data_IF_033287719947
#
_entry.id   IF_033287719947
#
_cell.length_a   1.000
_cell.length_b   1.000
_cell.length_c   1.000
_cell.angle_alpha   90.00
_cell.angle_beta   90.00
_cell.angle_gamma   90.00
#
_symmetry.space_group_name_H-M   'P 1'
#
loop_
_entity.id
_entity.type
_entity.pdbx_description
1 polymer ?
#
# COMPACT_ATOMS: atom_id res chain seq x y z
N UNK A 1 9.52 -25.63 39.49
CA UNK A 1 8.18 -24.85 38.87
C UNK A 1 8.46 -23.79 38.38
N UNK A 2 9.61 -22.66 38.13
CA UNK A 2 9.77 -21.53 37.07
C UNK A 2 9.69 -22.19 35.73
N UNK A 3 10.48 -22.78 35.81
CA UNK A 3 10.96 -22.98 34.34
C UNK A 3 9.54 -23.26 33.13
N UNK A 4 9.02 -24.15 33.67
CA UNK A 4 7.25 -24.04 33.00
C UNK A 4 6.52 -22.98 32.72
N UNK A 5 6.65 -21.74 33.99
CA UNK A 5 5.75 -20.77 33.70
C UNK A 5 7.03 -19.91 32.95
N UNK A 6 8.24 -19.46 32.41
CA UNK A 6 8.81 -19.15 32.09
C UNK A 6 8.28 -19.35 30.15
N UNK A 7 8.57 -20.64 30.19
CA UNK A 7 7.75 -21.59 28.85
C UNK A 7 6.70 -21.14 28.45
N UNK A 8 5.16 -21.16 29.05
CA UNK A 8 4.32 -20.76 29.31
C UNK A 8 4.49 -19.01 28.69
N UNK A 9 5.00 -18.57 29.27
CA UNK A 9 5.12 -17.21 29.64
C UNK A 9 5.51 -16.32 27.84
N UNK A 10 6.64 -17.27 27.54
CA UNK A 10 7.36 -17.17 26.05
C UNK A 10 6.34 -17.17 24.89
N UNK A 11 5.15 -18.93 25.33
CA UNK A 11 4.66 -18.92 24.34
C UNK A 11 3.19 -17.83 24.21
N UNK A 12 2.54 -17.61 25.28
CA UNK A 12 1.88 -16.47 25.19
C UNK A 12 2.18 -14.83 24.64
N UNK A 13 3.79 -14.68 25.01
CA UNK A 13 3.93 -13.31 24.24
C UNK A 13 4.20 -13.99 22.55
N UNK A 14 4.27 -14.94 21.87
CA UNK A 14 4.35 -15.27 20.59
C UNK A 14 3.05 -15.32 20.35
N UNK A 15 2.01 -15.63 20.71
CA UNK A 15 0.77 -15.69 20.65
C UNK A 15 0.51 -14.20 20.34
N UNK A 16 0.69 -13.31 21.03
CA UNK A 16 0.18 -12.24 21.22
C UNK A 16 0.85 -11.46 20.05
N UNK A 17 2.15 -11.34 19.80
CA UNK A 17 2.63 -10.90 18.55
C UNK A 17 2.05 -10.96 17.39
N UNK A 18 1.05 -12.12 17.27
CA UNK A 18 0.70 -12.14 15.50
C UNK A 18 -0.93 -11.66 15.36
N UNK A 19 -1.46 -11.44 16.83
CA UNK A 19 -2.66 -10.55 17.01
C UNK A 19 -2.25 -9.06 16.16
N UNK A 20 -1.10 -8.60 16.23
CA UNK A 20 -1.07 -7.44 15.57
C UNK A 20 -0.02 -7.02 14.50
N UNK A 21 -0.34 -7.56 13.69
CA UNK A 21 -0.19 -7.91 12.56
C UNK A 21 -1.22 -7.16 11.44
N UNK A 22 -0.90 -6.07 11.25
CA UNK A 22 -2.10 -5.08 10.17
C UNK A 22 -2.07 -5.51 9.33
N UNK A 23 -3.21 -5.87 8.49
CA UNK A 23 -3.75 -6.67 7.10
C UNK A 23 -3.49 -5.67 6.24
N UNK A 24 -3.17 -4.52 6.98
CA UNK A 24 -3.49 -2.74 6.29
C UNK A 24 -2.49 -3.00 4.67
N UNK A 25 -2.10 -4.03 3.91
CA UNK A 25 -1.37 -3.65 2.72
C UNK A 25 -2.14 -4.25 1.74
N UNK A 26 -2.77 -4.95 1.99
CA UNK A 26 -4.01 -5.94 0.98
C UNK A 26 -4.36 -4.46 0.37
N UNK A 27 -4.10 -3.84 -0.66
CA UNK A 27 -4.76 -3.07 -1.55
C UNK A 27 -6.44 -3.79 -2.18
N UNK A 28 -7.13 -3.03 -2.53
CA UNK A 28 -8.44 -3.61 -3.50
C UNK A 28 -8.04 -4.12 -4.64
N UNK A 29 -8.77 -5.70 -4.79
CA UNK A 29 -7.90 -6.37 -6.25
C UNK A 29 -8.16 -5.74 -7.46
N UNK A 30 -9.33 -4.68 -7.23
CA UNK A 30 -8.72 -3.85 -8.61
C UNK A 30 -7.60 -2.42 -8.38
N UNK A 31 -7.32 -1.96 -7.09
CA UNK A 31 -5.99 -1.06 -7.13
C UNK A 31 -4.86 -2.01 -7.33
N UNK A 32 -4.59 -2.84 -6.77
CA UNK A 32 -3.67 -3.90 -7.26
C UNK A 32 -3.64 -4.10 -8.68
N UNK A 33 -3.94 -4.78 -9.45
CA UNK A 33 -4.02 -5.16 -10.81
C UNK A 33 -3.91 -3.76 -11.25
N UNK A 34 -4.45 -2.38 -11.26
CA UNK A 34 -4.66 -1.32 -11.62
C UNK A 34 -3.19 -1.26 -11.58
N UNK A 35 -2.66 -0.94 -10.55
CA UNK A 35 -1.40 -0.21 -10.11
C UNK A 35 0.09 -1.36 -10.55
N UNK A 36 -0.28 -2.78 -11.07
CA UNK A 36 0.49 -3.36 -11.91
C UNK A 36 1.07 -3.10 -12.71
N UNK A 37 -0.23 -2.85 -13.52
CA UNK A 37 -0.22 -1.79 -15.30
C UNK A 37 0.40 -0.40 -14.73
N UNK A 38 0.00 0.32 -14.05
CA UNK A 38 0.30 1.59 -13.82
C UNK A 38 1.81 1.63 -13.98
N UNK A 39 2.57 0.50 -13.08
CA UNK A 39 4.08 0.61 -12.74
C UNK A 39 4.69 -0.42 -12.94
N UNK A 40 4.19 -0.95 -14.36
CA UNK A 40 5.03 -2.07 -15.24
C UNK A 40 5.88 -1.52 -15.44
N UNK A 41 6.54 -0.45 -15.90
CA UNK A 41 7.86 0.55 -16.45
C UNK A 41 8.43 1.16 -15.51
N UNK A 42 8.22 1.49 -14.30
CA UNK A 42 8.09 2.29 -13.47
C UNK A 42 9.77 2.20 -12.90
N UNK A 43 10.82 2.76 -13.04
CA UNK A 43 12.03 1.96 -12.79
C UNK A 43 12.45 2.19 -11.30
N UNK A 44 11.46 2.48 -10.40
CA UNK A 44 11.23 2.12 -9.04
C UNK A 44 10.10 1.63 -8.58
N UNK A 45 10.01 0.37 -8.67
CA UNK A 45 8.80 -0.48 -8.72
C UNK A 45 7.90 -0.65 -7.68
N UNK A 46 8.56 -0.79 -6.64
CA UNK A 46 7.91 -0.41 -4.89
C UNK A 46 7.93 0.53 -4.55
N UNK A 47 8.29 1.51 -5.00
CA UNK A 47 7.71 3.14 -5.21
C UNK A 47 7.05 3.22 -5.94
N UNK A 48 6.61 2.99 -6.77
CA UNK A 48 5.50 3.38 -7.82
C UNK A 48 4.23 2.98 -7.39
N UNK A 49 4.34 1.18 -6.87
CA UNK A 49 3.00 0.59 -6.51
C UNK A 49 2.73 1.13 -4.86
N UNK A 50 3.28 1.15 -3.77
CA UNK A 50 3.19 1.87 -2.72
C UNK A 50 2.40 3.57 -3.21
N UNK A 51 2.46 4.11 -4.01
CA UNK A 51 1.87 5.67 -4.34
C UNK A 51 0.70 5.30 -4.86
N UNK A 52 1.11 4.67 -6.26
CA UNK A 52 -0.04 4.17 -6.74
C UNK A 52 -1.33 3.67 -5.94
N UNK A 53 -1.31 2.84 -4.63
CA UNK A 53 -2.36 2.07 -3.95
C UNK A 53 -2.84 2.97 -3.00
N UNK A 54 -2.00 3.62 -2.24
CA UNK A 54 -2.53 5.27 -1.30
C UNK A 54 -3.47 6.16 -2.02
N UNK A 55 -3.04 6.36 -3.50
CA UNK A 55 -4.24 7.11 -4.07
C UNK A 55 -5.16 6.23 -4.67
N UNK A 56 -4.70 5.12 -5.09
CA UNK A 56 -5.85 4.13 -5.96
C UNK A 56 -7.08 4.08 -4.66
N UNK A 57 -6.72 3.68 -3.46
CA UNK A 57 -7.41 3.67 -2.07
C UNK A 57 -8.30 5.02 -1.71
N UNK A 58 -7.68 6.44 -1.69
CA UNK A 58 -8.32 7.40 -1.47
C UNK A 58 -9.12 7.87 -2.71
N UNK A 59 -9.00 7.44 -4.08
CA UNK A 59 -9.66 8.37 -5.23
C UNK A 59 -10.55 7.07 -6.38
N UNK A 60 -10.23 5.87 -6.05
CA UNK A 60 -11.05 4.75 -6.71
C UNK A 60 -10.58 4.66 -8.18
N UNK A 61 -9.39 5.58 -8.45
CA UNK A 61 -9.06 5.31 -9.95
C UNK A 61 -7.77 5.32 -10.15
N UNK A 62 -7.56 4.46 -11.29
CA UNK A 62 -6.38 4.64 -11.67
C UNK A 62 -6.08 4.72 -13.34
N UNK A 63 -5.14 5.86 -13.59
CA UNK A 63 -5.11 6.27 -15.03
C UNK A 63 -4.57 4.93 -15.92
N UNK A 64 -5.16 5.78 -17.41
CA UNK A 64 -4.54 4.23 -18.25
C UNK A 64 -3.16 3.94 -18.48
N UNK A 65 -2.55 3.32 -19.08
CA UNK A 65 -1.27 3.52 -19.38
C UNK A 65 -0.32 2.86 -18.25
N UNK A 66 1.20 3.48 -18.41
CA UNK A 66 2.14 3.63 -17.36
C UNK A 66 2.63 5.05 -17.16
N UNK A 67 2.23 6.07 -17.99
CA UNK A 67 2.58 7.17 -17.67
C UNK A 67 1.79 8.02 -17.99
N UNK A 68 1.08 9.21 -17.80
CA UNK A 68 0.36 10.16 -18.20
C UNK A 68 -1.26 10.34 -18.04
N UNK A 69 -2.28 10.07 -18.87
CA UNK A 69 -3.71 10.21 -18.59
C UNK A 69 -4.18 10.79 -17.48
N UNK A 70 -3.56 11.90 -16.40
CA UNK A 70 -4.11 11.79 -15.13
C UNK A 70 -5.59 12.21 -15.35
N UNK A 71 -5.57 13.11 -16.67
CA UNK A 71 -7.32 13.85 -16.36
C UNK A 71 -8.27 12.62 -16.68
N UNK A 72 -8.00 11.64 -16.90
CA UNK A 72 -9.11 10.06 -16.64
C UNK A 72 -9.29 10.46 -14.87
N UNK A 73 -8.29 10.45 -13.89
CA UNK A 73 -8.90 10.47 -12.40
C UNK A 73 -8.43 11.83 -11.87
N UNK A 74 -9.34 12.46 -12.25
CA UNK A 74 -9.24 14.11 -11.45
C UNK A 74 -8.80 13.87 -9.98
N UNK A 75 -9.26 13.57 -9.07
CA UNK A 75 -8.45 13.37 -7.58
C UNK A 75 -7.43 12.72 -7.72
N UNK A 76 -6.87 11.30 -8.96
CA UNK A 76 -5.45 11.07 -8.58
C UNK A 76 -4.51 11.94 -9.33
N UNK A 77 -5.08 13.16 -10.00
CA UNK A 77 -3.99 14.07 -10.74
C UNK A 77 -3.49 14.80 -9.73
N UNK A 78 -4.74 15.79 -8.94
CA UNK A 78 -4.68 16.79 -8.12
C UNK A 78 -4.02 16.22 -6.54
N UNK A 79 -3.85 15.54 -6.24
CA UNK A 79 -3.42 14.43 -5.24
C UNK A 79 -1.75 15.25 -5.09
N UNK A 80 -1.44 15.82 -3.89
CA UNK A 80 -0.11 16.20 -3.40
C UNK A 80 0.56 15.87 -2.53
N UNK A 81 1.63 15.73 -2.41
CA UNK A 81 2.21 15.48 -0.77
C UNK A 81 2.55 16.77 0.00
N UNK A 82 3.19 16.60 1.09
CA UNK A 82 3.29 17.76 2.21
C UNK A 82 4.77 18.37 2.05
N UNK A 83 4.89 18.79 0.59
CA UNK A 83 5.78 19.59 -0.10
C UNK A 83 5.27 20.00 -0.97
N UNK A 84 3.73 19.75 -1.81
CA UNK A 84 2.85 20.42 -2.82
C UNK A 84 3.02 20.63 -4.21
N UNK A 85 4.50 18.80 -4.11
CA UNK A 85 4.14 18.20 -5.30
C UNK A 85 3.26 17.13 -5.54
N UNK A 86 3.54 16.68 -6.85
CA UNK A 86 2.41 15.39 -7.09
C UNK A 86 2.67 14.50 -6.21
N UNK A 87 1.51 13.48 -5.65
CA UNK A 87 2.03 12.48 -4.89
C UNK A 87 1.89 11.34 -5.85
N UNK A 88 0.83 11.12 -6.30
CA UNK A 88 0.56 9.53 -7.68
C UNK A 88 1.37 10.18 -8.50
N UNK A 89 2.05 8.40 -9.07
CA UNK A 89 2.79 8.18 -10.12
C UNK A 89 2.11 8.73 -11.37
#
# INVERSE_FOLDING_TARGET
>A
MMKLSFAILLLVTLILTSFFIPSTIAGSDFCESKCNIRCSKAGRQDRCLKYCGICCEECHCVPSGTYGHKDECPCYRDKKNSKGGPKCP
#
